data_IF_005644668676
#
_entry.id   IF_005644668676
#
_cell.length_a   1.000
_cell.length_b   1.000
_cell.length_c   1.000
_cell.angle_alpha   90.00
_cell.angle_beta   90.00
_cell.angle_gamma   90.00
#
_symmetry.space_group_name_H-M   'P 1'
#
loop_
_entity.id
_entity.type
_entity.pdbx_description
1 polymer ?
#
# COMPACT_ATOMS: atom_id res chain seq x y z
N UNK A 1 -9.54 -3.72 14.07
CA UNK A 1 -9.88 -4.71 15.30
C UNK A 1 -11.06 -5.66 15.35
N UNK A 2 -12.19 -5.62 14.52
CA UNK A 2 -13.15 -6.31 14.72
C UNK A 2 -13.25 -7.73 13.73
N UNK A 3 -12.21 -7.57 13.18
CA UNK A 3 -11.56 -8.78 12.53
C UNK A 3 -10.56 -9.57 12.46
N UNK A 4 -9.69 -8.94 13.89
CA UNK A 4 -8.94 -9.83 14.46
C UNK A 4 -9.41 -11.11 15.52
N UNK A 5 -10.77 -11.02 16.12
CA UNK A 5 -11.16 -12.15 16.85
C UNK A 5 -11.50 -12.93 16.32
N UNK A 6 -12.48 -12.89 14.93
CA UNK A 6 -12.78 -13.89 13.79
C UNK A 6 -11.72 -15.13 13.39
N UNK A 7 -10.67 -13.54 13.23
CA UNK A 7 -9.36 -14.22 12.57
C UNK A 7 -8.59 -15.44 13.39
N UNK A 8 -9.10 -15.22 14.96
CA UNK A 8 -8.28 -15.44 15.51
C UNK A 8 -9.09 -17.33 16.07
N UNK A 9 -10.26 -16.95 15.83
CA UNK A 9 -11.57 -18.22 16.37
C UNK A 9 -10.85 -18.69 15.24
N UNK A 10 -11.24 -18.48 13.76
CA UNK A 10 -11.01 -19.66 12.62
C UNK A 10 -9.55 -20.17 12.47
N UNK A 11 -8.31 -19.19 12.98
CA UNK A 11 -7.42 -20.28 12.95
C UNK A 11 -7.06 -21.19 14.00
N UNK A 12 -7.84 -20.96 15.56
CA UNK A 12 -7.38 -21.32 16.17
C UNK A 12 -8.78 -23.36 16.08
N UNK A 13 -9.80 -22.77 15.56
CA UNK A 13 -10.80 -24.18 14.61
C UNK A 13 -10.01 -24.66 13.86
N UNK A 14 -9.02 -24.42 13.06
CA UNK A 14 -8.35 -24.87 11.62
C UNK A 14 -7.40 -25.72 12.10
N UNK A 15 -6.59 -25.63 13.21
CA UNK A 15 -5.46 -26.28 14.16
C UNK A 15 -6.33 -27.43 14.60
N UNK A 16 -7.54 -27.53 14.77
CA UNK A 16 -7.72 -28.49 15.39
C UNK A 16 -8.70 -29.65 14.66
N UNK A 17 -7.51 -30.13 13.01
CA UNK A 17 -7.74 -30.69 12.22
C UNK A 17 -8.89 -30.51 10.82
N UNK A 18 -9.08 -29.58 10.90
CA UNK A 18 -9.37 -28.65 9.94
C UNK A 18 -9.59 -27.87 8.95
N UNK A 19 -7.77 -28.16 8.63
CA UNK A 19 -6.61 -28.14 7.64
C UNK A 19 -5.93 -26.91 8.01
N UNK A 20 -5.71 -26.52 9.49
CA UNK A 20 -5.11 -25.67 10.20
C UNK A 20 -4.01 -26.60 9.68
N UNK A 21 -2.06 -26.33 9.56
CA UNK A 21 -0.77 -26.66 9.60
C UNK A 21 -0.21 -25.80 10.52
N UNK A 22 -0.57 -24.93 10.94
CA UNK A 22 0.87 -23.73 11.81
C UNK A 22 1.31 -24.23 13.01
N UNK A 23 2.91 -24.67 12.33
CA UNK A 23 3.57 -24.98 13.32
C UNK A 23 3.83 -26.55 13.57
N UNK A 24 2.62 -27.31 12.81
CA UNK A 24 1.97 -28.85 13.08
C UNK A 24 1.94 -29.74 11.81
N UNK A 25 1.84 -29.02 11.06
CA UNK A 25 1.86 -29.77 9.74
C UNK A 25 2.64 -29.14 8.33
N UNK A 26 2.85 -27.74 8.41
CA UNK A 26 3.52 -27.46 7.25
C UNK A 26 5.21 -27.16 7.49
N UNK A 27 6.29 -26.73 6.53
CA UNK A 27 7.60 -26.54 6.99
C UNK A 27 7.42 -25.36 7.40
N UNK A 28 8.37 -25.02 8.39
CA UNK A 28 8.89 -24.01 9.04
C UNK A 28 9.35 -22.95 8.50
N UNK A 29 9.66 -22.80 7.54
CA UNK A 29 9.75 -22.32 6.14
C UNK A 29 9.06 -21.51 6.31
N UNK A 30 7.67 -22.22 5.72
CA UNK A 30 6.31 -21.44 5.57
C UNK A 30 5.79 -20.58 6.75
N UNK A 31 5.98 -21.24 7.83
CA UNK A 31 5.60 -20.12 8.82
C UNK A 31 6.40 -18.83 9.25
N UNK A 32 8.06 -19.39 8.83
CA UNK A 32 8.71 -18.11 9.29
C UNK A 32 7.72 -17.38 8.11
N UNK A 33 7.70 -17.54 7.01
CA UNK A 33 7.40 -16.36 5.45
C UNK A 33 6.27 -16.27 5.94
N UNK A 34 5.35 -16.70 6.32
CA UNK A 34 3.50 -16.29 7.21
C UNK A 34 3.81 -14.63 8.06
N UNK A 35 4.74 -15.28 8.86
CA UNK A 35 5.29 -14.25 10.26
C UNK A 35 6.13 -13.23 9.74
N UNK A 36 6.69 -13.11 8.95
CA UNK A 36 7.45 -12.51 8.06
C UNK A 36 6.95 -11.18 7.10
N UNK A 37 5.60 -12.27 6.67
CA UNK A 37 5.19 -11.30 6.03
C UNK A 37 4.06 -10.31 6.12
N UNK A 38 3.59 -10.98 7.37
CA UNK A 38 2.75 -9.85 8.61
C UNK A 38 3.71 -8.26 8.86
N UNK A 39 4.86 -9.20 9.61
CA UNK A 39 5.68 -8.01 9.88
C UNK A 39 6.08 -6.60 9.21
N UNK A 40 6.13 -7.60 7.82
CA UNK A 40 7.09 -6.55 6.62
C UNK A 40 5.48 -6.13 5.88
N UNK A 41 4.45 -6.33 6.39
CA UNK A 41 3.50 -5.28 6.02
C UNK A 41 3.02 -4.33 7.16
N UNK A 42 3.15 -4.96 8.53
CA UNK A 42 2.53 -4.25 9.37
C UNK A 42 3.97 -2.92 9.64
N UNK A 43 4.88 -2.93 9.43
CA UNK A 43 5.77 -1.97 9.68
C UNK A 43 5.57 -0.68 8.57
N UNK A 44 5.38 -0.83 7.74
CA UNK A 44 5.09 0.38 6.98
C UNK A 44 3.77 1.06 7.19
N UNK A 45 2.66 0.15 7.21
CA UNK A 45 1.43 0.35 7.64
C UNK A 45 1.40 1.19 8.57
N UNK A 46 2.03 1.20 10.04
CA UNK A 46 2.44 1.84 11.24
C UNK A 46 3.22 3.43 10.99
N UNK A 47 4.25 3.00 10.32
CA UNK A 47 4.76 4.52 9.57
C UNK A 47 3.86 5.25 9.17
N UNK A 48 3.20 4.56 8.33
CA UNK A 48 1.89 5.53 7.47
C UNK A 48 1.16 6.46 8.75
N UNK A 49 0.29 5.12 9.24
CA UNK A 49 -0.62 5.51 10.35
C UNK A 49 -0.28 6.93 10.83
N UNK A 50 0.97 6.81 11.39
CA UNK A 50 1.42 7.99 12.31
C UNK A 50 1.86 9.14 11.31
N UNK A 51 2.62 9.06 10.40
CA UNK A 51 2.95 9.99 8.99
C UNK A 51 1.80 10.55 9.03
N UNK A 52 0.78 10.23 8.22
CA UNK A 52 -0.83 10.39 8.23
C UNK A 52 -1.34 11.65 8.63
N UNK A 53 -1.15 11.51 9.75
CA UNK A 53 -1.77 12.54 11.16
C UNK A 53 -1.45 13.77 10.83
N UNK A 54 0.25 13.95 10.35
CA UNK A 54 0.88 15.04 10.46
C UNK A 54 0.80 15.84 8.85
N UNK A 55 0.40 15.41 8.30
CA UNK A 55 0.38 16.03 6.65
C UNK A 55 -1.11 16.06 5.89
N UNK A 56 -1.19 17.21 5.62
CA UNK A 56 -2.39 17.74 4.94
C UNK A 56 -2.81 16.86 3.59
N UNK A 57 -4.31 16.05 3.92
CA UNK A 57 -5.34 15.19 2.91
C UNK A 57 -4.53 15.74 1.47
N UNK A 58 -3.89 16.64 1.18
CA UNK A 58 -3.62 16.52 -0.58
C UNK A 58 -2.47 15.61 -0.52
N UNK A 59 -1.47 16.24 0.88
CA UNK A 59 -0.17 15.19 0.32
C UNK A 59 -0.65 14.17 0.47
N UNK A 60 -1.18 13.39 1.34
CA UNK A 60 -1.58 11.80 1.54
C UNK A 60 -2.09 11.47 0.05
N UNK A 61 -3.24 12.22 -0.67
CA UNK A 61 -3.34 12.02 -1.96
C UNK A 61 -2.06 11.68 -2.77
N UNK A 62 -1.46 12.57 -3.33
CA UNK A 62 -0.27 12.68 -4.02
C UNK A 62 0.97 11.43 -3.57
N UNK A 63 1.10 11.35 -2.51
CA UNK A 63 1.89 10.11 -2.15
C UNK A 63 1.35 8.85 -2.10
N UNK A 64 0.45 8.43 -2.49
CA UNK A 64 -0.24 7.56 -2.69
C UNK A 64 -0.47 7.27 -4.28
N UNK A 65 0.45 7.40 -5.47
CA UNK A 65 0.43 7.84 -6.26
C UNK A 65 2.10 6.91 -6.45
N UNK A 66 2.99 7.23 -5.24
CA UNK A 66 3.91 6.34 -5.17
C UNK A 66 3.74 4.77 -5.69
N UNK A 67 3.07 4.58 -4.49
CA UNK A 67 2.80 2.93 -4.98
C UNK A 67 2.92 1.96 -6.18
N UNK A 68 1.36 2.92 -6.69
CA UNK A 68 1.29 2.05 -8.66
C UNK A 68 2.94 2.40 -9.09
N UNK A 69 3.36 3.37 -9.18
CA UNK A 69 4.54 3.88 -9.67
C UNK A 69 5.85 2.88 -9.35
N UNK A 70 6.04 2.95 -8.14
CA UNK A 70 6.52 1.29 -7.62
C UNK A 70 6.34 0.22 -8.26
N UNK A 71 5.48 -0.07 -7.71
CA UNK A 71 4.78 -1.59 -8.34
C UNK A 71 5.11 -1.68 -10.13
N UNK A 72 4.74 -0.68 -11.08
CA UNK A 72 5.01 -0.53 -12.39
C UNK A 72 6.82 -1.04 -12.63
N UNK A 73 7.35 0.26 -11.73
CA UNK A 73 8.88 -0.02 -11.79
C UNK A 73 9.32 -1.62 -11.82
N UNK A 74 9.03 -2.02 -10.44
CA UNK A 74 9.15 -3.79 -10.15
C UNK A 74 8.81 -4.54 -10.84
N UNK A 75 7.12 -4.39 -11.58
CA UNK A 75 6.54 -4.92 -12.86
C UNK A 75 7.77 -5.14 -14.17
N UNK A 76 8.06 -4.00 -14.81
CA UNK A 76 9.13 -4.12 -15.94
C UNK A 76 10.15 -4.43 -15.54
N UNK A 77 11.58 -3.88 -14.29
CA UNK A 77 12.64 -4.01 -14.53
C UNK A 77 12.68 -5.32 -13.43
N UNK A 78 11.95 -5.67 -12.53
CA UNK A 78 12.57 -6.71 -11.97
C UNK A 78 11.37 -8.02 -12.18
N UNK A 79 10.49 -8.06 -12.37
CA UNK A 79 9.45 -8.93 -12.73
C UNK A 79 9.73 -8.96 -14.64
N UNK A 80 10.13 -8.87 -15.92
CA UNK A 80 10.25 -8.34 -16.67
C UNK A 80 9.03 -8.16 -17.51
N UNK A 81 7.66 -7.65 -16.77
CA UNK A 81 6.33 -7.90 -17.57
C UNK A 81 6.68 -6.97 -18.75
N UNK A 82 5.80 -7.29 -20.04
CA UNK A 82 5.84 -6.53 -21.17
C UNK A 82 4.71 -5.14 -20.43
N UNK A 83 5.49 -4.72 -21.06
CA UNK A 83 5.29 -2.93 -21.15
C UNK A 83 4.66 -2.19 -22.36
N UNK A 84 3.54 -2.78 -22.36
CA UNK A 84 2.36 -2.17 -23.33
C UNK A 84 2.25 -0.97 -23.83
N UNK A 85 2.24 -0.36 -24.61
CA UNK A 85 1.99 1.13 -25.21
C UNK A 85 0.74 1.63 -24.58
N UNK A 86 -0.30 0.59 -24.37
CA UNK A 86 -1.73 1.08 -23.95
C UNK A 86 -1.40 1.51 -22.09
N UNK A 87 -0.19 0.54 -21.62
CA UNK A 87 0.03 1.37 -19.95
C UNK A 87 0.38 2.02 -19.91
N UNK A 88 2.01 2.27 -21.01
CA UNK A 88 2.58 3.80 -20.97
C UNK A 88 1.52 5.16 -21.10
N UNK A 89 0.53 4.98 -21.87
CA UNK A 89 -0.55 6.08 -21.76
C UNK A 89 -1.51 6.56 -20.84
N UNK A 90 -1.43 5.38 -20.35
CA UNK A 90 -2.49 5.52 -18.96
C UNK A 90 -1.81 5.88 -17.65
N UNK A 91 -0.18 5.39 -17.62
CA UNK A 91 0.59 5.76 -16.73
C UNK A 91 1.13 7.48 -16.73
N UNK A 92 1.27 7.88 -17.97
CA UNK A 92 1.15 9.16 -18.78
C UNK A 92 -0.31 9.71 -18.52
N UNK A 93 -1.05 9.70 -18.61
CA UNK A 93 -2.30 10.37 -18.27
C UNK A 93 -2.48 10.48 -16.93
N UNK A 94 -1.99 10.09 -15.59
CA UNK A 94 -2.58 10.20 -14.80
C UNK A 94 -1.48 11.08 -13.70
N UNK A 95 -0.12 10.64 -14.30
CA UNK A 95 1.06 11.74 -14.44
C UNK A 95 0.82 13.13 -14.65
N UNK A 96 0.64 13.37 -15.64
CA UNK A 96 -0.08 14.67 -16.11
C UNK A 96 -1.24 15.33 -15.51
N UNK A 97 -2.21 14.66 -15.16
CA UNK A 97 -3.32 14.94 -14.55
C UNK A 97 -2.81 15.49 -12.66
N UNK A 98 -1.65 14.58 -12.25
CA UNK A 98 -1.20 14.92 -10.63
C UNK A 98 -0.40 16.07 -10.90
N UNK A 99 0.27 16.27 -11.82
CA UNK A 99 1.33 17.59 -12.05
C UNK A 99 0.29 18.94 -11.99
N UNK A 100 -0.29 18.72 -12.80
CA UNK A 100 -1.35 20.01 -12.88
C UNK A 100 -2.26 20.09 -11.37
N UNK A 101 -2.62 19.41 -10.76
CA UNK A 101 -3.10 18.79 -9.41
C UNK A 101 -2.58 20.25 -8.12
N UNK A 102 -1.17 19.49 -8.62
CA UNK A 102 0.31 19.56 -7.53
C UNK A 102 0.40 21.09 -8.34
N UNK A 103 0.85 21.27 -9.33
CA UNK A 103 1.27 22.99 -10.05
C UNK A 103 -0.35 23.73 -9.09
N UNK A 104 -1.49 23.58 -9.23
CA UNK A 104 -2.60 24.47 -8.85
C UNK A 104 -2.73 24.40 -7.02
N UNK A 105 -2.30 23.17 -6.79
CA UNK A 105 -2.42 23.27 -4.94
C UNK A 105 -1.08 24.53 -4.56
N UNK A 106 -0.13 24.54 -5.25
CA UNK A 106 1.29 25.06 -4.81
C UNK A 106 1.13 26.34 -5.16
N UNK A 107 0.14 27.00 -5.91
CA UNK A 107 -0.07 27.84 -6.32
C UNK A 107 -0.97 28.95 -5.75
N UNK A 108 -2.33 27.70 -5.10
CA UNK A 108 -3.19 28.25 -4.34
C UNK A 108 -3.00 28.38 -3.14
N UNK A 109 -2.15 27.50 -2.27
CA UNK A 109 -1.32 28.08 -1.36
C UNK A 109 -0.40 29.11 -0.86
N UNK A 110 -0.03 29.99 -1.92
CA UNK A 110 0.75 31.24 -1.69
C UNK A 110 -0.32 32.37 -1.86
N UNK A 111 -1.41 31.97 -2.03
CA UNK A 111 -2.66 33.27 -1.98
C UNK A 111 -3.04 33.13 -0.52
N UNK A 112 -2.77 34.65 -0.14
CA UNK A 112 -3.05 34.81 1.75
C UNK A 112 -4.67 34.92 1.85
N UNK A 113 -4.84 34.06 2.87
CA UNK A 113 -6.37 33.74 3.11
C UNK A 113 -6.79 35.05 3.22
N UNK A 114 -7.23 35.99 1.89
CA UNK A 114 -8.39 36.91 2.71
C UNK A 114 -9.47 36.49 3.49
N UNK A 115 -9.37 36.40 4.98
CA UNK A 115 -10.62 36.94 5.73
C UNK A 115 -11.23 38.16 5.43
N UNK A 116 -12.59 37.88 4.90
CA UNK A 116 -13.35 38.87 5.10
C UNK A 116 -14.22 38.90 6.20
#
# INVERSE_FOLDING_TARGET
MYLFVPALLLAAWGEQGHGGAFLSGWSLRTDAMLIFGGVVTALPLIGFAYGVRRIPLSLVGILQYIAPSLQLLLGVWFFHEPFDQGRAIGFAAIWVGLLLFVGDSVVRSRQPVVTR
#
